data_IF_948704790408
#
_entry.id   IF_948704790408
#
_cell.length_a   1.000
_cell.length_b   1.000
_cell.length_c   1.000
_cell.angle_alpha   90.00
_cell.angle_beta   90.00
_cell.angle_gamma   90.00
#
_symmetry.space_group_name_H-M   'P 1'
#
loop_
_entity.id
_entity.type
_entity.pdbx_description
1 polymer ?
#
# COMPACT_ATOMS: atom_id res chain seq x y z
N UNK A 1 -7.32 0.51 13.72
CA UNK A 1 -6.23 0.99 12.49
C UNK A 1 -6.85 2.10 12.21
N UNK A 2 -6.46 2.97 11.47
CA UNK A 2 -6.40 4.56 10.83
C UNK A 2 -6.94 4.03 9.78
N UNK A 3 -7.73 4.99 9.11
CA UNK A 3 -8.78 4.84 8.14
C UNK A 3 -7.53 5.09 6.74
N UNK A 4 -6.77 6.10 7.25
CA UNK A 4 -5.55 5.67 5.63
C UNK A 4 -5.02 4.87 5.68
N UNK A 5 -4.47 4.15 6.66
CA UNK A 5 -3.74 2.50 6.41
C UNK A 5 -4.59 1.87 6.00
N UNK A 6 -5.72 1.27 6.72
CA UNK A 6 -7.30 0.65 5.84
C UNK A 6 -7.25 0.82 4.42
N UNK A 7 -7.32 2.13 4.17
CA UNK A 7 -7.33 2.32 2.34
C UNK A 7 -6.18 1.62 1.65
N UNK A 8 -4.97 1.97 2.19
CA UNK A 8 -3.51 1.45 1.62
C UNK A 8 -3.81 -0.09 1.26
N UNK A 9 -4.31 -0.85 2.60
CA UNK A 9 -3.88 -2.08 2.48
C UNK A 9 -5.23 -2.51 1.64
N UNK A 10 -6.30 -2.04 1.62
CA UNK A 10 -7.51 -2.44 0.83
C UNK A 10 -6.91 -2.39 -1.11
N UNK A 11 -6.36 -1.12 -1.38
CA UNK A 11 -5.84 -1.03 -2.24
C UNK A 11 -4.70 -1.92 -2.75
N UNK A 12 -3.96 -2.17 -2.30
CA UNK A 12 -3.01 -3.17 -2.32
C UNK A 12 -3.48 -4.48 -2.06
N UNK A 13 -4.33 -5.07 -1.64
CA UNK A 13 -5.11 -5.74 -1.73
C UNK A 13 -5.73 -6.66 -2.91
N UNK A 14 -5.89 -5.18 -3.83
CA UNK A 14 -6.39 -5.72 -5.30
C UNK A 14 -6.09 -6.88 -5.99
N UNK A 15 -6.69 -7.77 -7.06
CA UNK A 15 -6.32 -8.25 -8.11
C UNK A 15 -5.08 -7.67 -8.98
N UNK A 16 -5.01 -6.61 -9.60
CA UNK A 16 -3.83 -5.49 -9.88
C UNK A 16 -3.80 -4.61 -9.08
N UNK A 17 -2.92 -4.59 -8.06
CA UNK A 17 -2.96 -3.27 -7.49
C UNK A 17 -2.32 -2.08 -7.60
N UNK A 18 -2.26 -1.13 -7.43
CA UNK A 18 -1.23 0.24 -7.60
C UNK A 18 -0.09 -0.20 -6.66
N UNK A 19 0.82 -0.34 -7.14
CA UNK A 19 1.62 -0.44 -6.65
C UNK A 19 3.28 0.71 -6.06
N UNK A 20 3.24 1.61 -6.90
CA UNK A 20 4.11 2.71 -6.80
C UNK A 20 3.03 3.82 -5.60
N UNK A 21 3.97 4.14 -5.11
CA UNK A 21 3.03 5.52 -4.11
C UNK A 21 2.57 6.24 -4.60
N UNK A 22 2.78 7.33 -6.48
CA UNK A 22 1.58 7.64 -7.11
C UNK A 22 1.36 7.62 -7.22
N UNK A 23 1.00 6.19 -7.88
CA UNK A 23 -0.53 5.47 -8.44
C UNK A 23 -1.79 5.03 -7.28
N UNK A 24 -0.73 5.01 -5.68
CA UNK A 24 -2.02 5.16 -4.42
C UNK A 24 -2.53 6.33 -4.40
N UNK A 25 -2.00 7.31 -4.45
CA UNK A 25 -2.45 8.61 -4.16
C UNK A 25 -3.63 9.04 -5.41
N UNK A 26 -2.96 8.51 -6.61
CA UNK A 26 -3.94 8.89 -7.49
C UNK A 26 -5.60 7.80 -7.15
N UNK A 27 -5.40 6.57 -7.48
CA UNK A 27 -6.10 5.73 -6.87
C UNK A 27 -6.76 6.49 -5.67
N UNK A 28 -6.87 6.06 -4.96
CA UNK A 28 -7.34 6.71 -3.90
C UNK A 28 -8.27 7.78 -3.80
N UNK A 29 -8.57 8.49 -4.67
CA UNK A 29 -9.42 9.44 -4.81
C UNK A 29 -9.20 10.52 -3.91
N UNK A 30 -8.12 11.04 -3.64
CA UNK A 30 -7.55 12.25 -2.45
C UNK A 30 -7.73 11.84 -0.97
N UNK A 31 -7.31 10.76 -0.76
CA UNK A 31 -7.83 9.72 0.46
C UNK A 31 -6.27 10.09 1.24
N UNK A 32 -5.28 9.12 0.45
CA UNK A 32 -4.13 9.31 0.38
C UNK A 32 -3.56 10.57 -0.23
N UNK A 33 -2.66 11.32 0.40
CA UNK A 33 -2.07 12.34 0.05
C UNK A 33 -0.56 12.34 -0.19
N UNK A 34 0.28 12.93 -1.12
CA UNK A 34 1.41 13.31 -1.44
C UNK A 34 2.03 14.78 0.04
N UNK A 35 3.37 14.56 0.55
CA UNK A 35 4.11 13.24 0.77
C UNK A 35 3.58 12.29 1.80
N UNK A 36 2.38 12.37 2.53
CA UNK A 36 2.07 11.78 3.78
C UNK A 36 1.87 10.08 3.08
N UNK A 37 2.14 10.03 1.53
CA UNK A 37 2.09 8.23 1.79
C UNK A 37 3.30 7.62 2.00
N UNK A 38 4.28 8.82 1.51
CA UNK A 38 5.43 7.91 2.03
C UNK A 38 5.71 7.24 3.10
N UNK A 39 5.34 8.27 3.98
CA UNK A 39 5.47 8.03 5.62
C UNK A 39 5.29 6.72 5.68
N UNK A 40 3.43 6.97 5.65
CA UNK A 40 2.47 5.73 6.18
C UNK A 40 3.15 4.45 5.17
N UNK A 41 3.57 4.09 4.02
CA UNK A 41 4.28 3.08 3.36
C UNK A 41 5.50 2.41 4.65
N UNK A 42 6.31 3.83 4.26
CA UNK A 42 7.26 3.14 5.19
C UNK A 42 7.22 2.52 6.89
N UNK A 43 5.79 3.33 7.35
CA UNK A 43 5.73 2.43 8.74
C UNK A 43 5.16 1.43 8.25
N UNK A 44 4.39 1.31 7.57
CA UNK A 44 3.83 0.14 7.10
C UNK A 44 4.84 -1.20 7.06
N UNK A 45 5.62 -0.72 6.62
CA UNK A 45 6.85 -1.75 5.45
C UNK A 45 7.61 -2.37 7.50
N UNK A 46 7.86 -1.03 8.32
CA UNK A 46 8.49 -1.41 9.37
C UNK A 46 7.59 -2.50 10.57
N UNK A 47 6.14 -2.48 10.29
CA UNK A 47 5.50 -3.35 10.96
C UNK A 47 5.40 -4.71 10.29
N UNK A 48 5.84 -4.51 8.69
CA UNK A 48 5.99 -6.13 8.26
C UNK A 48 4.20 -5.94 7.42
N UNK A 49 3.67 -5.04 7.33
CA UNK A 49 2.35 -5.09 6.75
C UNK A 49 2.65 -5.02 5.19
N UNK A 50 3.69 -4.73 4.79
CA UNK A 50 4.21 -4.25 3.18
C UNK A 50 5.24 -4.75 2.69
N UNK A 51 6.17 -5.60 1.89
CA UNK A 51 7.13 -5.38 1.56
C UNK A 51 7.30 -4.44 0.72
N UNK A 52 8.83 -3.74 0.79
CA UNK A 52 9.67 -2.64 -0.17
C UNK A 52 10.50 -3.01 -1.20
N UNK A 53 10.39 -3.24 -2.38
CA UNK A 53 11.02 -3.33 -3.33
C UNK A 53 11.80 -2.26 -4.30
N UNK A 54 12.49 -2.17 -5.08
CA UNK A 54 13.20 -1.08 -6.17
C UNK A 54 13.24 -2.06 -7.56
N UNK A 55 12.60 -0.91 -8.21
CA UNK A 55 12.47 -1.55 -9.45
C UNK A 55 13.46 -0.50 -10.51
N UNK A 56 14.84 -1.02 -11.05
CA UNK A 56 15.58 0.48 -12.03
C UNK A 56 14.85 0.77 -12.80
N UNK A 57 14.56 1.90 -12.76
CA UNK A 57 14.54 2.99 -14.15
C UNK A 57 15.74 3.04 -15.22
N UNK A 58 14.64 2.66 -16.39
CA UNK A 58 15.28 2.44 -17.97
C UNK A 58 16.02 3.65 -18.32
N UNK A 59 15.54 5.08 -17.43
CA UNK A 59 15.94 6.40 -17.80
C UNK A 59 17.76 6.63 -17.50
N UNK A 60 18.41 7.50 -18.44
CA UNK A 60 19.32 7.89 -18.13
C UNK A 60 19.90 8.14 -16.72
N UNK A 61 19.11 8.44 -15.90
CA UNK A 61 19.45 8.83 -14.56
C UNK A 61 19.68 7.43 -13.85
N UNK A 62 19.32 6.20 -14.32
CA UNK A 62 19.31 5.20 -13.49
C UNK A 62 18.60 5.31 -12.08
N UNK A 63 17.70 5.72 -11.68
CA UNK A 63 17.20 6.21 -10.86
C UNK A 63 16.01 5.06 -10.52
N UNK A 64 16.03 4.46 -9.07
CA UNK A 64 15.75 3.24 -8.71
C UNK A 64 14.17 3.88 -8.40
N UNK A 65 12.86 3.86 -8.63
CA UNK A 65 11.74 3.15 -8.01
C UNK A 65 10.86 2.67 -6.70
N UNK A 66 10.64 2.63 -5.83
CA UNK A 66 10.22 1.94 -4.69
C UNK A 66 9.02 1.43 -5.16
N UNK A 67 8.87 0.62 -5.05
CA UNK A 67 6.92 -0.36 -5.12
C UNK A 67 6.68 -1.12 -3.75
N UNK A 68 6.02 -1.15 -3.74
CA UNK A 68 5.16 -2.06 -2.52
C UNK A 68 4.32 -3.43 -2.67
N UNK A 69 4.45 -4.16 -2.03
CA UNK A 69 3.90 -5.37 -2.22
C UNK A 69 3.15 -5.84 -0.77
N UNK A 70 1.99 -5.70 -0.99
CA UNK A 70 1.29 -6.23 0.52
C UNK A 70 1.81 -7.92 0.94
N UNK A 71 2.18 -7.79 1.76
CA UNK A 71 2.28 -9.23 2.81
C UNK A 71 1.14 -10.07 3.05
N UNK A 72 1.50 -11.89 3.62
CA UNK A 72 0.66 -12.49 4.09
C UNK A 72 0.05 -11.71 5.58
N UNK A 73 0.90 -11.29 6.39
CA UNK A 73 0.88 -10.49 7.65
C UNK A 73 -0.27 -9.42 7.46
N UNK A 74 -0.03 -8.71 6.17
CA UNK A 74 -0.88 -7.73 6.00
C UNK A 74 -2.26 -7.71 5.40
N UNK A 75 -2.07 -8.67 4.72
CA UNK A 75 -3.86 -9.25 4.34
C UNK A 75 -4.51 -10.04 5.40
N UNK A 76 -3.72 -10.66 5.94
CA UNK A 76 -4.39 -11.10 7.63
C UNK A 76 -4.93 -10.26 8.79
N UNK A 77 -4.12 -8.86 8.74
CA UNK A 77 -4.69 -7.72 9.22
C UNK A 77 -5.76 -7.21 8.87
N UNK A 78 -5.78 -6.68 7.50
CA UNK A 78 -6.85 -6.57 6.82
C UNK A 78 -8.32 -6.80 7.06
N UNK A 79 -8.07 -8.28 6.46
CA UNK A 79 -9.21 -9.63 6.94
C UNK A 79 -10.04 -9.31 8.31
N UNK A 80 -8.75 -9.39 9.69
CA UNK A 80 -9.32 -9.51 10.65
C UNK A 80 -10.11 -8.13 10.88
N UNK A 81 -10.02 -6.59 10.51
CA UNK A 81 -10.31 -6.00 10.86
C UNK A 81 -11.91 -5.77 9.99
N UNK A 82 -11.77 -6.07 9.12
CA UNK A 82 -13.15 -6.24 7.78
C UNK A 82 -14.35 -7.31 8.53
N UNK A 83 -13.61 -8.31 8.79
CA UNK A 83 -14.42 -9.80 9.89
C UNK A 83 -15.25 -9.09 11.15
N UNK A 84 -14.88 -7.70 11.26
CA UNK A 84 -15.26 -7.65 12.94
C UNK A 84 -16.14 -6.07 12.54
N UNK A 85 -16.29 -5.70 11.12
CA UNK A 85 -17.68 -5.19 10.48
C UNK A 85 -18.52 -5.86 9.81
N UNK A 86 -18.45 -7.11 9.79
CA UNK A 86 -19.58 -8.10 9.11
C UNK A 86 -19.04 -7.61 7.67
N UNK A 87 -17.79 -7.71 7.20
CA UNK A 87 -17.96 -7.18 5.63
C UNK A 87 -16.60 -8.82 5.21
N UNK A 88 -16.96 -8.75 4.15
CA UNK A 88 -15.70 -9.94 3.22
C UNK A 88 -15.35 -9.22 2.24
N UNK A 89 -13.77 -9.81 1.87
CA UNK A 89 -12.89 -9.29 0.84
C UNK A 89 -13.66 -10.20 -0.42
N UNK A 90 -14.06 -9.35 -1.22
CA UNK A 90 -15.09 -9.86 -2.60
C UNK A 90 -13.38 -9.99 -3.91
#
# INVERSE_FOLDING_TARGET
>A
MHIIELTALCLLAKKNPPKYPSELIHTSGGILKHPYTYVLLNNMHKKGLVEKHFENSADQFNSERPFYIITVKGKLKLEDFLKRFGLVLA
#
